data_IF_410572973414
#
_entry.id   IF_410572973414
#
_cell.length_a   1.000
_cell.length_b   1.000
_cell.length_c   1.000
_cell.angle_alpha   90.00
_cell.angle_beta   90.00
_cell.angle_gamma   90.00
#
_symmetry.space_group_name_H-M   'P 1'
#
loop_
_entity.id
_entity.type
_entity.pdbx_description
1 polymer ?
#
# COMPACT_ATOMS: atom_id res chain seq x y z
N UNK A 1 -29.65 -48.47 -1.58
CA UNK A 1 -28.83 -47.59 -0.66
C UNK A 1 -27.86 -46.72 -0.94
N UNK A 2 -28.29 -45.61 -1.41
CA UNK A 2 -26.83 -44.46 -1.99
C UNK A 2 -26.12 -44.20 -0.95
N UNK A 3 -25.39 -44.56 -0.85
CA UNK A 3 -23.58 -43.84 0.23
C UNK A 3 -23.36 -42.46 -1.01
N UNK A 4 -23.67 -41.72 -0.04
CA UNK A 4 -23.35 -39.56 -0.64
C UNK A 4 -21.94 -39.79 -0.03
N UNK A 5 -20.57 -39.82 -0.62
CA UNK A 5 -19.27 -39.01 -0.29
C UNK A 5 -19.03 -38.22 0.89
N UNK A 6 -18.38 -38.48 1.38
CA UNK A 6 -17.71 -37.41 2.26
C UNK A 6 -17.34 -36.54 2.08
N UNK A 7 -17.67 -34.94 2.50
CA UNK A 7 -16.58 -33.74 2.11
C UNK A 7 -15.14 -34.02 2.29
N UNK A 8 -14.30 -33.95 1.29
CA UNK A 8 -12.87 -34.16 1.08
C UNK A 8 -11.81 -32.96 2.08
N UNK A 9 -11.70 -33.25 2.88
CA UNK A 9 -10.75 -32.14 4.24
C UNK A 9 -10.01 -31.07 2.63
N UNK A 10 -9.84 -29.97 3.08
CA UNK A 10 -9.18 -29.19 2.39
C UNK A 10 -7.63 -29.60 2.16
N UNK A 11 -7.06 -29.49 1.04
CA UNK A 11 -5.70 -29.69 1.25
C UNK A 11 -4.67 -28.67 1.96
N UNK A 12 -4.00 -29.07 2.82
CA UNK A 12 -2.99 -28.38 3.20
C UNK A 12 -2.29 -27.44 2.57
N UNK A 13 -1.75 -27.07 1.51
CA UNK A 13 -0.83 -26.52 0.70
C UNK A 13 -1.72 -25.31 0.11
N UNK A 14 -2.34 -25.13 -0.12
CA UNK A 14 -3.37 -23.82 -0.91
C UNK A 14 -3.08 -22.54 -0.63
N UNK A 15 -2.23 -21.83 -1.18
CA UNK A 15 -1.63 -20.65 -0.10
C UNK A 15 -2.10 -19.41 -0.31
N UNK A 16 -1.98 -18.85 0.90
CA UNK A 16 -3.52 -17.37 1.51
C UNK A 16 -2.60 -16.25 0.87
N UNK A 17 -3.47 -15.45 0.63
CA UNK A 17 -2.75 -14.11 0.41
C UNK A 17 -2.71 -13.61 1.98
N UNK A 18 -1.92 -12.71 2.47
CA UNK A 18 -1.35 -12.94 3.69
C UNK A 18 -0.67 -11.40 3.70
N UNK A 19 0.26 -11.07 2.79
CA UNK A 19 0.45 -9.81 2.66
C UNK A 19 0.86 -8.90 0.98
N UNK A 20 1.32 -7.91 1.29
CA UNK A 20 1.93 -6.70 0.30
C UNK A 20 3.07 -6.66 0.34
N UNK A 21 4.25 -6.42 0.00
CA UNK A 21 5.55 -6.14 0.11
C UNK A 21 6.32 -5.19 -0.92
N UNK A 22 6.74 -4.16 -0.41
CA UNK A 22 7.35 -3.15 -0.89
C UNK A 22 9.36 -3.04 -0.64
N UNK A 23 9.85 -2.18 -1.15
CA UNK A 23 11.07 -2.59 -1.37
C UNK A 23 11.93 -1.18 -1.25
N UNK A 24 11.88 -0.23 -0.62
CA UNK A 24 12.22 1.41 0.00
C UNK A 24 13.30 1.26 0.27
N UNK A 25 13.96 3.29 -0.55
CA UNK A 25 15.30 3.40 -0.55
C UNK A 25 15.34 3.82 0.94
N UNK A 26 14.49 4.67 2.02
CA UNK A 26 14.45 5.25 2.84
C UNK A 26 12.93 4.66 4.08
N UNK A 27 13.57 4.08 4.76
CA UNK A 27 12.15 3.20 5.62
C UNK A 27 11.72 4.42 6.39
N UNK A 28 12.19 5.28 7.05
CA UNK A 28 11.82 6.24 7.48
C UNK A 28 11.12 7.36 6.78
N UNK A 29 11.42 7.93 5.85
CA UNK A 29 10.78 8.24 4.96
C UNK A 29 9.45 7.62 4.55
N UNK A 30 9.52 6.58 4.00
CA UNK A 30 8.19 5.81 3.72
C UNK A 30 7.25 5.43 4.30
N UNK A 31 7.96 4.91 5.97
CA UNK A 31 7.07 4.81 6.93
C UNK A 31 6.30 5.97 7.45
N UNK A 32 7.05 7.29 7.59
CA UNK A 32 6.70 8.75 7.79
C UNK A 32 5.10 9.11 6.63
N UNK A 33 5.50 8.81 5.35
CA UNK A 33 4.70 8.76 4.70
C UNK A 33 3.03 8.00 4.94
N UNK A 34 3.22 6.79 4.78
CA UNK A 34 2.27 5.56 5.59
C UNK A 34 1.66 6.07 6.62
N UNK A 35 2.04 6.49 7.70
CA UNK A 35 1.29 7.06 8.71
C UNK A 35 0.53 8.40 8.51
N UNK A 36 0.56 8.97 7.69
CA UNK A 36 -0.13 10.45 7.13
C UNK A 36 -1.60 9.55 6.18
N UNK A 37 -1.43 8.05 5.90
CA UNK A 37 -2.40 7.72 5.44
C UNK A 37 -3.46 7.14 6.15
N UNK A 38 -3.14 7.11 8.27
CA UNK A 38 -3.33 6.53 9.15
C UNK A 38 -2.99 5.32 9.54
N UNK A 39 -2.46 4.57 8.92
CA UNK A 39 -1.47 3.14 9.25
C UNK A 39 -0.81 3.21 10.30
N UNK A 40 -1.11 2.60 11.49
CA UNK A 40 -0.90 2.53 12.62
C UNK A 40 1.05 1.64 12.86
N UNK A 41 1.98 2.47 12.64
CA UNK A 41 3.38 2.16 12.32
C UNK A 41 4.21 2.68 13.31
N UNK A 42 4.83 1.73 14.43
CA UNK A 42 5.75 2.07 15.38
C UNK A 42 6.77 3.06 15.30
N UNK A 43 7.40 3.98 15.84
CA UNK A 43 8.36 5.35 15.74
C UNK A 43 9.64 4.24 15.20
N UNK A 44 10.12 3.04 16.35
CA UNK A 44 10.95 2.29 16.32
C UNK A 44 11.20 1.60 14.83
N UNK A 45 10.27 1.17 13.91
CA UNK A 45 10.42 0.70 12.51
C UNK A 45 11.03 1.30 11.55
N UNK A 46 11.31 2.90 11.76
CA UNK A 46 11.95 3.88 10.95
C UNK A 46 14.01 3.46 10.87
N UNK A 47 14.07 2.74 11.90
CA UNK A 47 15.70 2.11 11.77
C UNK A 47 15.87 0.79 11.23
N UNK A 48 14.41 0.17 10.93
CA UNK A 48 14.71 -1.73 11.02
C UNK A 48 14.63 -1.74 9.83
N UNK A 49 15.24 -3.25 9.07
CA UNK A 49 15.95 -3.65 8.01
C UNK A 49 14.45 -4.00 6.95
N UNK A 50 13.46 -4.67 8.13
CA UNK A 50 12.20 -4.53 7.77
C UNK A 50 11.13 -4.44 8.75
N UNK A 51 10.01 -3.92 8.41
CA UNK A 51 8.78 -3.04 9.15
C UNK A 51 7.45 -3.44 8.54
N UNK A 52 6.61 -4.01 9.28
CA UNK A 52 4.89 -4.19 8.76
C UNK A 52 3.84 -3.95 9.47
N UNK A 53 3.00 -3.72 8.21
CA UNK A 53 1.08 -3.07 9.22
C UNK A 53 0.91 -3.59 9.17
N UNK A 54 0.07 -3.90 10.57
CA UNK A 54 -1.23 -4.81 10.27
C UNK A 54 -2.36 -4.40 9.61
N UNK A 55 -3.44 -4.92 8.76
CA UNK A 55 -4.33 -4.22 8.15
C UNK A 55 -5.61 -4.51 8.50
N UNK A 56 -7.14 -3.86 8.17
CA UNK A 56 -8.12 -4.91 8.45
C UNK A 56 -8.20 -5.54 7.94
N UNK A 57 -8.66 -6.94 8.55
CA UNK A 57 -9.07 -8.42 7.99
C UNK A 57 -8.06 -8.94 7.88
N UNK A 58 -6.86 -8.73 8.21
CA UNK A 58 -5.33 -9.41 8.80
C UNK A 58 -4.37 -9.92 7.52
N UNK A 59 -4.73 -8.51 6.64
CA UNK A 59 -3.77 -8.50 5.68
C UNK A 59 -2.30 -7.57 6.13
N UNK A 60 -1.21 -7.97 5.73
CA UNK A 60 0.12 -6.66 5.73
C UNK A 60 0.66 -6.23 5.14
N UNK A 61 0.90 -4.72 5.20
CA UNK A 61 1.87 -4.10 4.04
C UNK A 61 2.83 -4.34 4.70
N UNK A 62 4.21 -4.63 3.94
CA UNK A 62 5.09 -5.20 4.07
C UNK A 62 6.38 -4.07 3.66
N UNK A 63 7.41 -3.58 3.94
CA UNK A 63 8.60 -2.69 3.62
C UNK A 63 10.27 -3.31 3.71
N UNK A 64 10.34 -3.37 2.77
CA UNK A 64 12.52 -4.10 3.06
C UNK A 64 13.31 -2.58 2.62
N UNK A 65 14.29 -2.76 3.64
CA UNK A 65 14.80 -1.81 2.79
C UNK A 65 15.91 -1.94 1.72
N UNK A 66 16.82 -1.49 0.50
CA UNK A 66 17.16 -2.06 -0.22
C UNK A 66 18.00 -2.79 -0.06
N UNK A 67 18.81 -2.58 1.27
CA UNK A 67 19.90 -3.38 2.39
C UNK A 67 19.50 -4.83 1.75
N UNK A 68 18.28 -4.95 2.74
CA UNK A 68 17.34 -6.22 2.72
C UNK A 68 17.20 -7.00 1.62
N UNK A 69 16.32 -6.07 0.44
CA UNK A 69 16.31 -6.80 -0.63
C UNK A 69 17.70 -7.17 -1.16
N UNK A 70 18.98 -6.56 -1.43
CA UNK A 70 20.23 -7.07 -1.82
C UNK A 70 21.10 -8.05 -0.94
N UNK A 71 20.62 -8.32 0.27
CA UNK A 71 21.18 -9.56 1.11
C UNK A 71 20.24 -10.52 0.37
N UNK A 72 18.96 -10.98 -0.23
CA UNK A 72 18.40 -11.71 -0.88
C UNK A 72 18.53 -12.23 -2.16
N UNK A 73 18.49 -11.18 -2.90
CA UNK A 73 19.59 -11.06 -4.52
C UNK A 73 20.20 -9.75 -4.72
N UNK A 74 21.74 -10.29 -5.21
CA UNK A 74 22.66 -9.12 -4.65
C UNK A 74 22.31 -8.45 -5.93
N UNK A 75 22.23 -8.96 -7.29
CA UNK A 75 21.64 -8.45 -8.44
C UNK A 75 20.55 -7.21 -8.61
N UNK A 76 19.98 -7.11 -7.44
CA UNK A 76 18.62 -6.18 -7.27
C UNK A 76 19.02 -5.25 -7.67
N UNK A 77 18.28 -5.01 -8.24
CA UNK A 77 18.16 -3.38 -8.25
C UNK A 77 16.44 -2.36 -8.60
N UNK A 78 16.86 -1.13 -8.15
CA UNK A 78 15.12 -0.18 -8.12
C UNK A 78 14.53 -0.49 -9.16
N UNK A 79 13.33 -0.56 -9.30
CA UNK A 79 12.66 -0.93 -10.83
C UNK A 79 12.63 0.92 -10.55
N UNK A 80 12.25 1.23 -12.49
CA UNK A 80 12.31 2.62 -12.70
C UNK A 80 10.92 3.27 -12.30
N UNK A 81 11.58 4.60 -11.51
CA UNK A 81 9.73 5.47 -11.01
C UNK A 81 8.96 5.87 -12.01
N UNK A 82 7.68 5.07 -11.60
CA UNK A 82 6.30 5.19 -11.72
C UNK A 82 6.14 4.18 -12.47
N UNK A 83 6.70 2.79 -12.03
CA UNK A 83 6.03 1.86 -11.60
C UNK A 83 4.57 1.41 -11.63
N UNK A 84 3.51 0.86 -12.23
CA UNK A 84 2.05 0.82 -12.46
C UNK A 84 1.54 0.33 -11.44
N UNK A 85 2.15 0.01 -10.02
CA UNK A 85 1.40 -0.79 -9.28
C UNK A 85 0.91 0.56 -8.33
N UNK A 86 0.33 0.65 -7.59
CA UNK A 86 -0.46 1.51 -6.71
C UNK A 86 -1.64 1.06 -5.23
N UNK A 87 -1.21 1.35 -4.37
CA UNK A 87 -1.92 1.03 -3.02
C UNK A 87 -2.98 1.90 -3.22
N UNK A 88 -4.59 1.94 -2.86
CA UNK A 88 -5.83 2.85 -2.72
C UNK A 88 -5.92 2.41 -1.83
N UNK A 89 -6.60 4.12 -1.24
CA UNK A 89 -6.57 4.47 -0.02
C UNK A 89 -7.90 5.14 -0.55
N UNK A 90 -9.35 4.20 0.84
CA UNK A 90 -10.80 4.75 1.08
C UNK A 90 -10.52 5.91 1.46
N UNK A 91 -10.95 7.23 1.48
CA UNK A 91 -11.55 8.49 2.44
C UNK A 91 -13.10 8.17 2.75
N UNK A 92 -13.19 9.24 3.39
CA UNK A 92 -14.68 9.50 4.34
C UNK A 92 -15.15 10.11 3.40
N UNK A 93 -15.55 10.47 2.06
CA UNK A 93 -16.02 11.15 1.18
C UNK A 93 -15.25 12.24 -0.02
N UNK A 94 -15.69 12.29 -0.81
CA UNK A 94 -15.51 13.08 -1.81
C UNK A 94 -14.69 14.35 -1.60
N UNK A 95 -14.64 15.19 -0.43
CA UNK A 95 -14.43 16.39 0.25
C UNK A 95 -12.92 15.12 1.02
N UNK A 96 -13.23 14.44 1.40
CA UNK A 96 -11.93 13.68 2.18
C UNK A 96 -10.83 13.54 1.51
N UNK A 97 -11.00 13.13 0.06
CA UNK A 97 -10.29 12.99 -1.35
C UNK A 97 -9.20 13.84 -1.67
N UNK A 98 -10.63 15.17 -1.56
CA UNK A 98 -9.09 16.50 -1.87
C UNK A 98 -8.78 17.00 -0.42
N UNK A 99 -9.34 17.05 0.89
CA UNK A 99 -8.65 17.19 1.90
C UNK A 99 -6.62 16.56 1.77
N UNK A 100 -6.87 15.12 1.61
CA UNK A 100 -5.80 14.16 2.21
C UNK A 100 -5.36 14.30 1.34
N UNK A 101 -5.52 15.16 -0.12
CA UNK A 101 -4.39 15.14 -1.23
C UNK A 101 -3.84 16.52 -0.94
N UNK A 102 -4.43 17.87 -0.58
CA UNK A 102 -3.95 18.78 -0.08
C UNK A 102 -3.15 18.85 0.68
N UNK A 103 -3.41 17.93 1.75
CA UNK A 103 -2.36 17.66 2.97
C UNK A 103 -1.17 16.83 2.79
N UNK A 104 -1.11 15.71 1.85
CA UNK A 104 0.05 15.36 1.07
C UNK A 104 1.12 16.16 0.33
N UNK A 105 0.08 17.10 -0.59
CA UNK A 105 1.01 18.02 -1.06
C UNK A 105 1.54 19.06 -0.59
N UNK A 106 1.31 19.56 0.38
CA UNK A 106 1.74 20.45 1.44
C UNK A 106 3.02 20.11 2.31
N UNK A 107 2.53 18.84 2.64
CA UNK A 107 3.99 18.12 2.84
C UNK A 107 5.10 18.02 2.02
N UNK A 108 5.14 18.70 0.87
CA UNK A 108 6.09 17.92 -0.05
C UNK A 108 6.11 16.42 -0.62
N UNK A 109 4.92 16.03 -0.99
CA UNK A 109 4.50 14.73 -1.83
C UNK A 109 4.17 15.14 -2.84
N UNK A 110 4.91 14.63 -3.90
CA UNK A 110 4.29 14.43 -5.24
C UNK A 110 2.98 14.51 -5.81
N UNK A 111 1.73 15.17 -6.07
CA UNK A 111 0.57 15.16 -6.61
C UNK A 111 0.64 14.65 -8.31
N UNK A 112 0.91 13.14 -8.17
CA UNK A 112 0.74 13.05 -10.06
C UNK A 112 -0.65 12.97 -10.48
N UNK A 113 -1.74 13.34 -10.03
CA UNK A 113 -2.78 13.70 -10.61
C UNK A 113 -3.78 14.36 -9.20
N UNK A 114 -3.97 15.14 -9.77
CA UNK A 114 -4.87 16.44 -8.88
C UNK A 114 -6.47 15.68 -8.86
N UNK A 115 -7.74 15.91 -7.59
CA UNK A 115 -8.37 15.43 -7.87
C UNK A 115 -9.28 15.38 -8.79
N UNK A 116 -10.10 14.72 -9.30
CA UNK A 116 -11.24 14.57 -10.46
C UNK A 116 -12.52 13.81 -10.14
N UNK A 117 -13.14 14.12 -10.70
CA UNK A 117 -14.48 12.75 -10.76
C UNK A 117 -14.54 12.07 -11.74
N UNK A 118 -14.03 10.78 -11.51
CA UNK A 118 -13.67 9.47 -12.70
C UNK A 118 -15.34 9.07 -13.06
N UNK A 119 -14.73 8.41 -14.16
CA UNK A 119 -16.13 8.27 -15.02
C UNK A 119 -16.99 6.78 -14.38
N UNK A 120 -15.83 5.87 -13.34
CA UNK A 120 -16.81 4.83 -12.60
C UNK A 120 -17.31 4.86 -11.35
N UNK A 121 -17.60 6.51 -11.33
CA UNK A 121 -18.22 7.23 -10.02
C UNK A 121 -17.64 7.26 -8.81
N UNK A 122 -16.39 7.56 -8.51
CA UNK A 122 -15.15 7.90 -7.58
C UNK A 122 -14.95 9.13 -7.88
N UNK A 123 -15.13 9.96 -6.56
CA UNK A 123 -13.81 11.35 -6.50
C UNK A 123 -12.30 10.51 -6.19
N UNK A 124 -11.81 10.58 -6.96
CA UNK A 124 -10.21 10.39 -7.07
C UNK A 124 -9.31 11.09 -7.27
N UNK A 125 -8.00 10.90 -6.50
CA UNK A 125 -6.66 11.39 -6.94
C UNK A 125 -5.59 10.16 -6.83
N UNK A 126 -4.62 11.03 -7.41
CA UNK A 126 -3.04 10.25 -6.98
C UNK A 126 -1.59 11.02 -6.49
N UNK A 127 -1.11 10.13 -5.99
CA UNK A 127 -0.10 11.04 -5.30
C UNK A 127 1.12 10.14 -4.84
N UNK A 128 2.14 10.21 -5.16
CA UNK A 128 3.29 9.34 -5.24
C UNK A 128 4.03 9.31 -3.92
N UNK A 129 4.40 7.95 -3.39
CA UNK A 129 5.43 8.04 -2.00
C UNK A 129 7.17 8.45 -2.01
N UNK A 130 7.57 8.27 -1.62
CA UNK A 130 8.34 8.39 -1.89
C UNK A 130 9.86 8.20 -2.54
N UNK A 131 8.97 6.85 -2.92
CA UNK A 131 9.98 6.16 -3.89
C UNK A 131 8.90 6.21 -4.82
N UNK A 132 7.93 7.06 -5.14
CA UNK A 132 7.22 6.97 -6.59
C UNK A 132 6.70 6.35 -6.91
N UNK A 133 6.13 5.20 -6.34
CA UNK A 133 5.29 4.84 -6.24
C UNK A 133 3.74 5.45 -6.21
N UNK A 134 2.77 5.28 -6.72
CA UNK A 134 1.27 5.95 -6.90
C UNK A 134 0.66 5.03 -5.82
N UNK A 135 -0.28 6.13 -5.25
CA UNK A 135 -1.04 6.07 -4.47
C UNK A 135 -2.19 6.63 -4.42
N UNK A 136 -3.22 5.83 -4.66
CA UNK A 136 -4.56 6.64 -4.97
C UNK A 136 -5.35 6.53 -3.60
N UNK A 137 -6.20 7.82 -4.06
CA UNK A 137 -7.30 8.38 -2.90
C UNK A 137 -8.55 8.34 -3.98
N UNK A 138 -9.27 7.95 -2.82
CA UNK A 138 -10.80 7.74 -3.74
C UNK A 138 -11.70 7.52 -2.30
N UNK A 139 -13.08 8.35 -2.91
CA UNK A 139 -14.63 8.02 -2.32
C UNK A 139 -15.49 7.71 -3.28
N UNK A 140 -16.42 6.84 -3.11
CA UNK A 140 -17.79 6.98 -3.77
C UNK A 140 -18.29 8.36 -4.01
N UNK A 141 -18.82 8.72 -5.32
CA UNK A 141 -19.47 10.13 -5.53
C UNK A 141 -20.74 9.59 -5.04
N UNK A 142 -21.90 10.49 -5.00
CA UNK A 142 -23.46 10.71 -4.14
C UNK A 142 -24.22 10.25 -5.20
#
# INVERSE_FOLDING_TARGET
MTTSPSPATPSTATPRFAAIGMVVADMAAALAFYRRLGLDIPADADTAPHAEAQLPGGLRLMWDSYTTARAIDPDWTPPQAGAPTGLAFECDGPAGVDKVYAELTDAGYTGEKAPWDAFWGQRYAVVQDPDGHGVDLFAPLP
#
